data_IF_650828378335
#
_entry.id   IF_650828378335
#
_cell.length_a   1.000
_cell.length_b   1.000
_cell.length_c   1.000
_cell.angle_alpha   90.00
_cell.angle_beta   90.00
_cell.angle_gamma   90.00
#
_symmetry.space_group_name_H-M   'P 1'
#
loop_
_entity.id
_entity.type
_entity.pdbx_description
1 polymer ?
#
# COMPACT_ATOMS: atom_id res chain seq x y z
N UNK A 1 -1.09 4.01 -27.49
CA UNK A 1 -1.07 3.39 -26.38
C UNK A 1 -2.34 4.21 -25.58
N UNK A 2 -3.64 4.17 -25.87
CA UNK A 2 -5.12 5.08 -25.43
C UNK A 2 -5.14 4.16 -24.10
N UNK A 3 -4.48 4.94 -22.90
CA UNK A 3 -4.47 4.51 -21.79
C UNK A 3 -5.66 3.77 -21.07
N UNK A 4 -7.06 4.89 -21.31
CA UNK A 4 -8.39 4.78 -21.16
C UNK A 4 -8.95 5.46 -21.78
N UNK A 5 -10.19 4.38 -21.90
CA UNK A 5 -10.85 5.41 -22.57
C UNK A 5 -12.19 6.03 -22.44
N UNK A 6 -12.29 6.77 -21.01
CA UNK A 6 -13.38 7.07 -20.19
C UNK A 6 -12.25 8.49 -19.17
N UNK A 7 -11.06 9.09 -19.91
CA UNK A 7 -10.51 9.87 -18.37
C UNK A 7 -11.50 11.05 -19.05
N UNK A 8 -11.81 11.79 -17.65
CA UNK A 8 -12.32 13.60 -17.33
C UNK A 8 -11.24 14.25 -17.30
N UNK A 9 -9.60 14.02 -17.81
CA UNK A 9 -8.56 14.99 -17.52
C UNK A 9 -7.66 14.45 -18.48
N UNK A 10 -7.40 15.77 -19.32
CA UNK A 10 -6.40 15.50 -19.99
C UNK A 10 -4.94 14.34 -19.86
N UNK A 11 -4.49 14.08 -21.05
CA UNK A 11 -3.21 13.15 -20.68
C UNK A 11 -2.38 13.60 -19.88
N UNK A 12 -1.68 14.89 -19.85
CA UNK A 12 -0.59 15.65 -19.47
C UNK A 12 -1.26 15.45 -17.70
N UNK A 13 -2.37 15.97 -17.31
CA UNK A 13 -2.93 16.28 -15.94
C UNK A 13 -2.81 14.60 -15.59
N UNK A 14 -3.29 13.87 -16.15
CA UNK A 14 -3.21 12.05 -15.47
C UNK A 14 -1.62 11.95 -15.40
N UNK A 15 -0.45 12.20 -16.26
CA UNK A 15 0.53 12.09 -16.09
C UNK A 15 0.94 13.06 -14.73
N UNK A 16 1.08 14.11 -14.67
CA UNK A 16 1.78 14.44 -13.67
C UNK A 16 1.09 13.96 -11.82
N UNK A 17 -0.55 13.45 -12.21
CA UNK A 17 -0.67 12.95 -10.77
C UNK A 17 -0.29 11.30 -10.96
N UNK A 18 0.22 10.87 -11.70
CA UNK A 18 0.67 9.69 -11.78
C UNK A 18 2.08 10.06 -11.57
N UNK A 19 3.34 10.75 -12.17
CA UNK A 19 4.57 10.76 -11.86
C UNK A 19 4.62 11.48 -10.08
N UNK A 20 3.92 12.14 -10.15
CA UNK A 20 3.41 12.63 -8.45
C UNK A 20 3.41 11.31 -7.27
N UNK A 21 2.31 10.55 -7.63
CA UNK A 21 2.06 9.44 -6.84
C UNK A 21 3.37 8.52 -6.95
N UNK A 22 3.95 8.58 -8.17
CA UNK A 22 5.49 7.42 -7.48
C UNK A 22 6.15 8.22 -7.21
N UNK A 23 6.37 9.14 -6.89
CA UNK A 23 7.35 10.13 -6.15
C UNK A 23 6.98 10.22 -4.78
N UNK A 24 5.93 9.54 -4.12
CA UNK A 24 5.62 9.78 -2.89
C UNK A 24 4.84 11.57 -2.93
N UNK A 25 4.31 12.00 -3.45
CA UNK A 25 3.86 13.53 -3.30
C UNK A 25 2.29 13.07 -3.09
N UNK A 26 1.67 13.66 -2.07
CA UNK A 26 0.35 13.88 -1.47
C UNK A 26 -0.28 13.81 -3.08
N UNK A 27 -1.57 13.63 -2.79
CA UNK A 27 -2.44 13.68 -3.10
C UNK A 27 -3.18 15.42 -3.84
N UNK A 28 -3.11 16.14 -2.29
CA UNK A 28 -3.13 17.60 -1.98
C UNK A 28 -2.54 18.47 -3.48
N UNK A 29 -0.91 18.20 -3.12
CA UNK A 29 -0.28 19.28 -3.56
C UNK A 29 -0.14 18.18 -5.31
N UNK A 30 -0.31 17.17 -5.59
CA UNK A 30 -0.62 16.65 -6.78
C UNK A 30 -1.66 17.94 -7.51
N UNK A 31 -3.07 17.50 -6.57
CA UNK A 31 -4.03 18.55 -7.08
C UNK A 31 -3.75 19.78 -7.54
N UNK A 32 -2.58 20.68 -6.75
CA UNK A 32 -2.24 21.88 -7.07
C UNK A 32 -1.77 21.94 -8.54
N UNK A 33 -0.58 20.99 -8.46
CA UNK A 33 0.67 20.74 -9.68
C UNK A 33 -0.24 20.62 -10.63
N UNK A 34 -1.40 19.77 -10.84
CA UNK A 34 -2.05 19.04 -12.00
C UNK A 34 -3.21 20.06 -12.28
N UNK A 35 -3.45 21.10 -11.52
CA UNK A 35 -4.51 22.06 -11.90
C UNK A 35 -5.76 21.48 -11.84
N UNK A 36 -6.21 19.87 -11.18
CA UNK A 36 -7.28 19.71 -11.00
C UNK A 36 -8.27 19.97 -9.41
N UNK A 37 -9.29 19.38 -9.40
CA UNK A 37 -9.70 19.35 -8.19
C UNK A 37 -9.25 18.37 -7.54
N UNK A 38 -9.05 18.91 -6.50
CA UNK A 38 -8.92 17.68 -5.05
C UNK A 38 -9.24 16.04 -5.27
N UNK A 39 -10.77 16.35 -5.30
CA UNK A 39 -11.19 15.02 -5.25
C UNK A 39 -10.85 13.97 -6.40
N UNK A 40 -10.66 14.98 -7.57
CA UNK A 40 -10.17 14.51 -8.94
C UNK A 40 -8.46 13.37 -8.71
N UNK A 41 -7.77 14.18 -7.68
CA UNK A 41 -6.48 13.92 -7.77
C UNK A 41 -6.78 12.56 -6.80
N UNK A 42 -7.55 12.63 -5.71
CA UNK A 42 -8.03 11.65 -4.52
C UNK A 42 -8.14 10.23 -5.07
N UNK A 43 -9.44 10.45 -6.28
CA UNK A 43 -9.75 9.47 -6.88
C UNK A 43 -8.69 8.72 -7.58
N UNK A 44 -7.60 9.52 -8.17
CA UNK A 44 -6.62 8.88 -9.41
C UNK A 44 -5.90 8.29 -8.49
N UNK A 45 -5.49 8.69 -7.09
CA UNK A 45 -4.43 7.92 -6.42
C UNK A 45 -4.98 6.94 -5.76
N UNK A 46 -6.25 6.50 -5.64
CA UNK A 46 -7.05 5.63 -5.02
C UNK A 46 -7.09 4.46 -5.99
N UNK A 47 -7.52 4.75 -7.38
CA UNK A 47 -6.81 3.29 -8.28
C UNK A 47 -5.80 3.30 -8.64
N UNK A 48 -4.45 4.07 -8.30
CA UNK A 48 -3.19 3.62 -8.42
C UNK A 48 -2.82 2.41 -7.01
N UNK A 49 -3.68 3.11 -6.46
CA UNK A 49 -3.20 2.00 -5.14
C UNK A 49 -4.28 0.93 -5.21
N UNK A 50 -4.96 0.80 -5.62
CA UNK A 50 -6.38 -0.69 -6.16
C UNK A 50 -5.35 -1.12 -6.61
N UNK A 51 -4.90 -0.86 -7.98
CA UNK A 51 -4.05 -1.48 -9.06
C UNK A 51 -2.97 -2.38 -8.18
N UNK A 52 -2.27 -1.92 -7.93
CA UNK A 52 -0.99 -1.86 -6.30
C UNK A 52 -1.52 -3.40 -5.47
N UNK A 53 -2.73 -3.19 -4.79
CA UNK A 53 -3.11 -4.29 -4.20
C UNK A 53 -3.99 -5.35 -4.59
N UNK A 54 -4.22 -5.24 -5.76
CA UNK A 54 -4.98 -6.05 -6.73
C UNK A 54 -4.05 -7.19 -7.33
N UNK A 55 -2.46 -6.50 -7.95
CA UNK A 55 -1.55 -7.23 -8.40
C UNK A 55 -0.55 -8.00 -7.16
N UNK A 56 -0.73 -7.32 -6.04
CA UNK A 56 0.07 -8.16 -4.81
C UNK A 56 -1.32 -8.89 -4.15
N UNK A 57 -2.25 -9.21 -4.16
CA UNK A 57 -3.17 -10.11 -4.14
C UNK A 57 -2.95 -11.49 -5.11
N UNK A 58 -2.63 -10.72 -6.48
CA UNK A 58 -2.52 -11.96 -7.44
C UNK A 58 -1.35 -12.31 -6.81
N UNK A 59 -0.28 -12.02 -6.69
CA UNK A 59 1.33 -12.65 -6.38
C UNK A 59 1.04 -13.09 -5.45
N UNK A 60 0.47 -13.12 -4.40
CA UNK A 60 0.16 -13.74 -2.98
C UNK A 60 -0.27 -14.76 -3.24
N UNK A 61 -1.78 -14.96 -4.30
CA UNK A 61 -2.05 -16.44 -4.46
C UNK A 61 -1.22 -17.27 -5.56
N UNK A 62 -0.24 -16.37 -6.30
CA UNK A 62 0.66 -17.50 -7.27
C UNK A 62 1.73 -18.36 -6.04
N UNK A 63 2.03 -17.23 -5.51
CA UNK A 63 3.20 -17.96 -4.05
C UNK A 63 2.42 -19.17 -3.50
N UNK A 64 1.55 -19.20 -3.55
CA UNK A 64 1.13 -20.42 -2.22
C UNK A 64 1.10 -19.78 -1.36
N UNK A 65 1.47 -18.51 -0.68
CA UNK A 65 1.37 -18.03 0.69
C UNK A 65 -0.76 -18.34 1.37
N UNK A 66 -0.74 -19.43 1.31
CA UNK A 66 -2.31 -19.51 1.59
C UNK A 66 -2.29 -19.50 3.56
N UNK A 67 -1.03 -19.65 3.72
CA UNK A 67 -0.94 -19.89 5.26
C UNK A 67 -0.49 -18.33 5.85
N UNK A 68 -1.24 -18.03 6.59
CA UNK A 68 -0.54 -16.40 7.50
C UNK A 68 0.87 -16.06 6.74
N UNK A 69 1.51 -15.07 6.26
CA UNK A 69 2.33 -13.73 6.13
C UNK A 69 2.89 -14.32 7.76
N UNK A 70 4.00 -15.01 7.72
CA UNK A 70 5.03 -14.72 9.02
C UNK A 70 5.48 -12.92 8.53
N UNK A 71 4.74 -12.12 8.42
CA UNK A 71 5.00 -10.89 8.55
C UNK A 71 6.10 -11.25 9.85
N UNK A 72 7.17 -10.65 9.22
CA UNK A 72 8.36 -10.72 10.50
C UNK A 72 7.66 -9.51 11.54
N UNK A 73 6.91 -10.05 12.65
CA UNK A 73 5.82 -8.62 13.16
C UNK A 73 7.22 -7.68 12.88
N UNK A 74 6.49 -6.45 12.90
CA UNK A 74 7.37 -5.10 13.14
C UNK A 74 7.06 -5.00 15.07
N UNK A 75 7.92 -5.79 15.49
CA UNK A 75 8.44 -5.76 16.65
C UNK A 75 9.07 -5.17 17.68
N UNK A 76 8.34 -3.84 18.09
CA UNK A 76 9.01 -2.71 18.66
C UNK A 76 9.45 -3.78 19.86
N UNK A 77 10.91 -3.33 20.45
CA UNK A 77 11.44 -3.75 21.72
C UNK A 77 11.50 -5.43 21.99
N UNK A 78 12.43 -6.12 23.27
CA UNK A 78 13.63 -5.78 23.68
C UNK A 78 14.83 -7.00 23.25
N UNK A 79 15.85 -7.01 23.29
CA UNK A 79 17.09 -7.71 22.50
C UNK A 79 16.80 -9.39 22.52
N UNK A 80 17.19 -9.25 21.12
CA UNK A 80 17.07 -11.05 21.26
C UNK A 80 16.84 -12.00 22.15
N UNK A 81 16.48 -12.93 22.49
CA UNK A 81 16.91 -13.98 23.74
C UNK A 81 16.91 -15.38 22.38
N UNK A 82 18.16 -15.41 23.01
CA UNK A 82 18.93 -16.34 22.15
C UNK A 82 18.15 -17.92 22.50
N UNK A 83 17.34 -18.86 21.38
CA UNK A 83 16.70 -19.94 21.58
C UNK A 83 15.21 -19.71 21.64
N UNK A 84 14.65 -18.68 21.84
CA UNK A 84 13.09 -18.15 21.38
C UNK A 84 12.94 -17.45 20.15
N UNK A 85 11.98 -18.35 19.04
CA UNK A 85 11.93 -17.68 18.07
C UNK A 85 10.14 -16.83 17.75
N UNK A 86 10.00 -16.22 17.13
CA UNK A 86 8.79 -15.51 17.13
C UNK A 86 8.00 -15.12 18.21
N UNK A 87 6.79 -15.10 18.20
CA UNK A 87 5.70 -14.63 19.66
C UNK A 87 6.57 -14.49 20.92
N UNK A 88 7.00 -15.92 21.05
CA UNK A 88 7.17 -16.36 22.29
C UNK A 88 8.46 -16.02 22.73
N UNK A 89 9.35 -14.62 22.55
CA UNK A 89 10.05 -13.68 23.23
C UNK A 89 9.24 -12.67 23.82
N UNK A 90 9.44 -13.01 24.93
CA UNK A 90 8.31 -11.98 26.33
C UNK A 90 8.64 -10.54 25.57
N UNK A 91 7.87 -9.92 25.87
CA UNK A 91 7.98 -8.23 25.93
C UNK A 91 8.09 -7.44 24.74
N UNK A 92 7.52 -8.00 23.86
CA UNK A 92 8.04 -7.29 22.21
C UNK A 92 6.43 -6.55 22.19
N UNK A 93 6.71 -5.13 21.51
CA UNK A 93 5.10 -4.55 21.32
C UNK A 93 5.18 -4.31 19.93
N UNK A 94 3.56 -4.99 19.99
CA UNK A 94 3.07 -5.07 18.87
C UNK A 94 2.64 -3.48 18.26
N UNK A 95 3.44 -3.32 16.78
CA UNK A 95 3.09 -2.13 16.39
C UNK A 95 1.99 -2.32 15.05
N UNK A 96 1.07 -3.07 14.57
CA UNK A 96 0.48 -3.52 13.97
C UNK A 96 -1.02 -4.41 15.11
N UNK A 97 -2.40 -4.25 15.22
CA UNK A 97 -2.75 -5.29 15.60
C UNK A 97 -3.79 -5.39 14.63
N UNK A 98 -2.99 -6.65 14.08
CA UNK A 98 -3.49 -7.75 13.47
C UNK A 98 -4.37 -8.74 13.87
N UNK A 99 -6.25 -8.20 14.34
CA UNK A 99 -6.59 -9.32 14.87
C UNK A 99 -6.57 -10.86 13.67
N UNK A 100 -6.59 -11.86 14.76
CA UNK A 100 -6.50 -12.79 13.94
C UNK A 100 -8.03 -13.36 13.87
N UNK A 101 -8.59 -13.12 12.80
CA UNK A 101 -9.83 -13.96 12.21
C UNK A 101 -10.06 -15.43 13.68
N UNK A 102 -11.00 -15.97 14.04
CA UNK A 102 -11.30 -17.06 14.51
C UNK A 102 -11.61 -17.65 13.43
N UNK A 103 -11.26 -18.91 12.58
CA UNK A 103 -11.91 -20.07 12.11
C UNK A 103 -12.42 -21.05 13.35
#
# INVERSE_FOLDING_TARGET
>A
MRIHNRRRISRQKYTILFSSFVADISALTASEIAGVNRKTADRYFNLFRQAIFEQALQERRNCNLKNGLELDESYFGPRRVRGKRGRGAGRKIIVFPLSRGKQ
#
